data_IF_907539954614
#
_entry.id   IF_907539954614
#
_cell.length_a   1.000
_cell.length_b   1.000
_cell.length_c   1.000
_cell.angle_alpha   90.00
_cell.angle_beta   90.00
_cell.angle_gamma   90.00
#
_symmetry.space_group_name_H-M   'P 1'
#
loop_
_entity.id
_entity.type
_entity.pdbx_description
1 polymer ?
#
# COMPACT_ATOMS: atom_id res chain seq x y z
N UNK A 1 39.30 -31.48 -15.54
CA UNK A 1 38.55 -31.71 -14.43
C UNK A 1 37.17 -30.97 -15.14
N UNK A 2 36.48 -31.53 -15.07
CA UNK A 2 34.80 -31.54 -15.23
C UNK A 2 33.95 -31.13 -14.16
N UNK A 3 33.27 -30.54 -14.31
CA UNK A 3 32.14 -30.19 -13.17
C UNK A 3 31.11 -31.07 -13.10
N UNK A 4 30.88 -31.97 -11.96
CA UNK A 4 30.24 -32.44 -12.11
C UNK A 4 28.98 -32.14 -10.85
N UNK A 5 27.43 -32.32 -11.58
CA UNK A 5 26.52 -31.86 -10.56
C UNK A 5 26.61 -32.59 -9.34
N UNK A 6 26.46 -32.27 -7.63
CA UNK A 6 25.81 -32.76 -7.32
C UNK A 6 24.88 -34.01 -6.63
N UNK A 7 24.09 -34.04 -7.55
CA UNK A 7 23.26 -35.11 -7.91
C UNK A 7 23.85 -36.04 -8.77
N UNK A 8 25.59 -36.12 -9.03
CA UNK A 8 25.51 -37.28 -9.99
C UNK A 8 27.05 -37.57 -9.51
N UNK A 9 27.43 -36.28 -8.22
CA UNK A 9 28.80 -37.22 -7.35
C UNK A 9 28.92 -38.25 -6.85
N UNK A 10 27.49 -39.24 -6.92
CA UNK A 10 27.89 -40.60 -6.31
C UNK A 10 27.83 -41.17 -7.51
N UNK A 11 27.73 -41.30 -8.46
CA UNK A 11 28.07 -42.39 -9.55
C UNK A 11 29.68 -41.84 -10.42
N UNK A 12 30.17 -43.29 -10.90
CA UNK A 12 31.53 -43.29 -10.62
C UNK A 12 31.83 -42.58 -12.00
N UNK A 13 30.51 -42.48 -13.08
CA UNK A 13 30.64 -41.59 -14.27
C UNK A 13 29.75 -40.53 -14.57
N UNK A 14 29.76 -39.38 -14.60
CA UNK A 14 28.81 -38.10 -14.46
C UNK A 14 27.66 -38.62 -15.69
N UNK A 15 26.64 -38.78 -15.52
CA UNK A 15 25.73 -38.97 -16.67
C UNK A 15 24.93 -38.37 -17.06
N UNK A 16 25.00 -37.26 -16.50
CA UNK A 16 24.75 -35.85 -17.39
C UNK A 16 25.26 -35.73 -18.74
N UNK A 17 26.42 -36.00 -19.39
CA UNK A 17 27.02 -36.05 -20.29
C UNK A 17 26.93 -36.54 -21.36
N UNK A 18 26.49 -38.25 -20.81
CA UNK A 18 25.67 -39.29 -21.45
C UNK A 18 24.14 -38.97 -21.67
N UNK A 19 23.18 -38.10 -21.43
CA UNK A 19 22.31 -38.09 -21.18
C UNK A 19 21.56 -37.51 -22.61
N UNK A 20 20.55 -37.34 -22.92
CA UNK A 20 20.01 -36.32 -24.03
C UNK A 20 20.00 -34.75 -23.89
N UNK A 21 20.19 -34.55 -24.92
CA UNK A 21 20.45 -32.83 -24.70
C UNK A 21 19.95 -32.06 -23.92
N UNK A 22 18.14 -32.55 -24.00
CA UNK A 22 17.05 -31.49 -23.26
C UNK A 22 17.48 -31.56 -21.86
N UNK A 23 17.71 -33.03 -21.21
CA UNK A 23 18.21 -32.79 -20.15
C UNK A 23 19.13 -32.80 -19.46
N UNK A 24 20.60 -32.01 -20.04
CA UNK A 24 21.59 -31.58 -19.95
C UNK A 24 21.36 -29.70 -19.71
N UNK A 25 20.17 -29.30 -20.75
CA UNK A 25 19.80 -27.75 -20.92
C UNK A 25 18.65 -27.82 -19.63
N UNK A 26 18.00 -28.68 -19.24
CA UNK A 26 16.79 -28.71 -18.07
C UNK A 26 18.01 -28.53 -16.70
N UNK A 27 19.14 -29.17 -16.14
CA UNK A 27 19.96 -29.15 -15.51
C UNK A 27 20.92 -28.21 -15.82
N UNK A 28 21.16 -27.72 -16.14
CA UNK A 28 21.74 -26.49 -16.87
C UNK A 28 21.43 -25.11 -16.30
N UNK A 29 19.27 -25.15 -17.03
CA UNK A 29 19.19 -24.38 -16.26
C UNK A 29 18.06 -24.56 -14.84
N UNK A 30 18.66 -25.45 -14.24
CA UNK A 30 17.87 -25.41 -12.41
C UNK A 30 19.25 -25.12 -11.91
N UNK A 31 20.52 -25.02 -12.30
CA UNK A 31 21.57 -24.79 -11.40
C UNK A 31 21.77 -23.58 -11.75
N UNK A 32 21.28 -22.78 -12.91
CA UNK A 32 21.15 -21.25 -12.89
C UNK A 32 20.33 -20.86 -11.93
N UNK A 33 18.88 -21.35 -11.85
CA UNK A 33 18.19 -20.86 -10.89
C UNK A 33 18.45 -20.95 -9.51
N UNK A 34 19.17 -22.26 -8.83
CA UNK A 34 19.69 -22.41 -8.02
C UNK A 34 20.92 -21.15 -7.68
N UNK A 35 21.87 -20.76 -8.06
CA UNK A 35 22.78 -19.77 -8.25
C UNK A 35 21.86 -18.66 -7.97
N UNK A 36 20.75 -18.20 -8.71
CA UNK A 36 20.02 -16.88 -8.67
C UNK A 36 19.72 -17.34 -7.64
N UNK A 37 19.15 -17.71 -6.80
CA UNK A 37 18.75 -18.02 -5.45
C UNK A 37 20.02 -17.81 -4.42
N UNK A 38 21.45 -17.85 -4.49
CA UNK A 38 22.29 -18.17 -3.79
C UNK A 38 22.91 -19.17 -3.15
N UNK A 39 22.68 -20.07 -4.23
CA UNK A 39 23.56 -21.51 -3.95
C UNK A 39 24.48 -21.31 -4.42
N UNK A 40 25.71 -22.68 -4.16
CA UNK A 40 26.98 -22.40 -4.72
C UNK A 40 26.50 -23.96 -5.65
N UNK A 41 27.37 -24.09 -6.73
CA UNK A 41 27.18 -25.38 -7.71
C UNK A 41 28.81 -26.34 -7.26
N UNK A 42 29.33 -25.64 -6.45
CA UNK A 42 30.75 -27.10 -6.08
C UNK A 42 31.54 -26.87 -7.07
N UNK A 43 32.40 -25.49 -7.28
CA UNK A 43 33.31 -25.31 -8.38
C UNK A 43 34.37 -26.32 -8.50
N UNK A 44 35.15 -27.12 -9.25
CA UNK A 44 35.91 -27.85 -9.27
C UNK A 44 37.52 -27.55 -9.63
N UNK A 45 37.13 -26.72 -10.56
CA UNK A 45 38.26 -25.42 -10.78
C UNK A 45 38.63 -24.10 -10.75
N UNK A 46 39.61 -24.02 -10.64
CA UNK A 46 40.06 -21.91 -10.35
C UNK A 46 39.47 -21.02 -11.50
N UNK A 47 39.03 -21.53 -12.40
CA UNK A 47 38.58 -20.37 -13.32
C UNK A 47 36.72 -20.63 -12.77
N UNK A 48 36.19 -21.89 -12.93
CA UNK A 48 35.02 -21.93 -12.53
C UNK A 48 34.85 -21.44 -10.93
N UNK A 49 35.29 -21.60 -10.10
CA UNK A 49 35.69 -20.77 -8.58
C UNK A 49 35.42 -19.60 -8.89
N UNK A 50 36.06 -18.59 -9.54
CA UNK A 50 36.04 -17.12 -9.90
C UNK A 50 34.51 -16.72 -10.81
N UNK A 51 34.33 -17.62 -11.50
CA UNK A 51 33.16 -17.38 -12.46
C UNK A 51 32.14 -17.03 -11.45
N UNK A 52 31.99 -18.62 -10.88
CA UNK A 52 30.72 -18.91 -9.71
C UNK A 52 30.63 -17.97 -8.46
N UNK A 53 31.78 -17.39 -8.16
CA UNK A 53 31.68 -16.19 -7.26
C UNK A 53 31.17 -15.05 -7.49
N UNK A 54 31.66 -14.62 -8.86
CA UNK A 54 31.27 -12.87 -9.46
C UNK A 54 29.49 -13.44 -9.53
N UNK A 55 29.16 -15.02 -9.90
CA UNK A 55 27.78 -15.14 -10.64
C UNK A 55 26.92 -14.75 -9.13
N UNK A 56 27.64 -15.40 -7.94
CA UNK A 56 26.79 -15.00 -6.27
C UNK A 56 26.42 -14.48 -5.85
N UNK A 57 28.10 -13.18 -6.46
CA UNK A 57 27.88 -11.79 -6.27
C UNK A 57 26.37 -11.07 -6.63
N UNK A 58 26.45 -11.33 -8.02
CA UNK A 58 25.32 -10.64 -9.14
C UNK A 58 24.54 -10.88 -8.30
N UNK A 59 23.92 -12.28 -8.01
CA UNK A 59 22.40 -12.61 -7.90
C UNK A 59 21.94 -12.21 -6.33
N UNK A 60 22.90 -11.96 -5.43
CA UNK A 60 23.15 -11.62 -4.24
C UNK A 60 22.54 -9.76 -4.39
N UNK A 61 23.06 -9.09 -5.24
CA UNK A 61 22.71 -7.81 -5.77
C UNK A 61 21.27 -8.24 -6.05
N UNK A 62 21.34 -8.91 -7.13
CA UNK A 62 19.62 -8.90 -7.90
C UNK A 62 18.59 -9.15 -6.69
N UNK A 63 18.66 -10.29 -5.85
CA UNK A 63 17.81 -10.36 -4.46
C UNK A 63 17.63 -9.43 -3.94
N UNK A 64 18.90 -8.70 -3.15
CA UNK A 64 18.90 -7.50 -1.99
C UNK A 64 17.91 -6.58 -2.95
N UNK A 65 17.73 -6.48 -4.57
CA UNK A 65 16.78 -5.39 -4.75
C UNK A 65 15.45 -5.78 -5.04
N UNK A 66 15.28 -7.08 -5.14
CA UNK A 66 13.86 -7.58 -5.26
C UNK A 66 13.40 -7.59 -3.69
N UNK A 67 13.78 -8.16 -2.49
CA UNK A 67 13.61 -7.46 -1.04
C UNK A 67 13.27 -6.46 -0.83
N UNK A 68 13.93 -5.63 -1.33
CA UNK A 68 14.26 -4.31 -1.21
C UNK A 68 12.68 -3.08 -2.05
N UNK A 69 12.53 -3.98 -3.23
CA UNK A 69 11.05 -3.48 -3.66
C UNK A 69 9.82 -4.13 -2.92
N UNK A 70 10.44 -5.09 -2.68
CA UNK A 70 9.51 -5.99 -1.72
C UNK A 70 8.77 -5.19 -0.61
N UNK A 71 10.24 -5.06 0.16
CA UNK A 71 9.37 -4.28 1.34
C UNK A 71 8.75 -2.53 1.10
N UNK A 72 9.07 -2.53 -0.02
CA UNK A 72 8.86 -1.13 -0.03
C UNK A 72 7.28 -1.28 -0.37
N UNK A 73 6.89 -1.87 -1.45
CA UNK A 73 5.36 -2.17 -1.76
C UNK A 73 4.26 -2.91 -0.29
N UNK A 74 5.08 -3.43 0.23
CA UNK A 74 4.61 -3.79 1.86
C UNK A 74 4.54 -2.41 2.57
N UNK A 75 5.61 -1.88 2.70
CA UNK A 75 5.13 -0.27 3.58
C UNK A 75 3.92 0.00 2.66
N UNK A 76 4.18 0.20 1.37
CA UNK A 76 3.34 1.31 0.91
C UNK A 76 1.85 0.70 1.34
N UNK A 77 1.74 -0.69 0.74
CA UNK A 77 -0.06 -1.39 1.31
C UNK A 77 -0.18 -1.42 3.03
N UNK A 78 0.59 -1.33 3.83
CA UNK A 78 0.04 -1.24 5.29
C UNK A 78 0.17 0.39 5.53
N UNK A 79 0.84 1.68 4.76
CA UNK A 79 0.72 2.72 5.12
C UNK A 79 -0.12 3.56 5.87
N UNK A 80 -1.00 2.86 5.42
CA UNK A 80 -2.53 3.91 5.81
C UNK A 80 -2.74 3.36 7.19
N UNK A 81 -3.28 1.82 7.32
CA UNK A 81 -3.69 1.26 8.70
C UNK A 81 -2.56 1.34 9.62
N UNK A 82 -0.98 1.49 9.51
CA UNK A 82 -0.11 1.90 10.33
C UNK A 82 -0.15 3.24 10.82
N UNK A 83 -0.10 4.36 10.44
CA UNK A 83 -0.42 6.24 10.45
C UNK A 83 -1.76 5.30 11.04
N UNK A 84 -3.00 5.31 11.14
CA UNK A 84 -4.11 4.89 11.69
C UNK A 84 -3.77 4.28 13.27
N UNK A 85 -3.46 3.31 13.57
CA UNK A 85 -2.51 2.36 14.80
C UNK A 85 -2.14 3.60 15.20
N UNK A 86 -1.10 4.17 14.87
CA UNK A 86 0.25 5.16 15.39
C UNK A 86 -0.91 6.63 16.23
N UNK A 87 -1.48 6.88 15.51
CA UNK A 87 -2.29 7.87 15.84
C UNK A 87 -3.33 7.21 17.31
N UNK A 88 -3.78 6.33 17.26
CA UNK A 88 -4.58 5.41 18.14
C UNK A 88 -3.90 5.52 19.44
N UNK A 89 -2.50 4.62 19.37
CA UNK A 89 -1.34 4.69 20.24
C UNK A 89 -1.44 6.05 21.05
N UNK A 90 -0.29 6.85 19.97
CA UNK A 90 -0.37 8.34 20.41
C UNK A 90 -1.75 8.64 21.43
N UNK A 91 -2.91 8.75 21.21
CA UNK A 91 -4.04 9.12 22.01
C UNK A 91 -4.25 8.49 23.42
N UNK A 92 -4.35 6.76 22.91
CA UNK A 92 -3.68 6.11 24.21
C UNK A 92 -2.89 6.48 25.38
N UNK A 93 -1.94 6.75 24.77
CA UNK A 93 -0.36 7.18 25.60
C UNK A 93 -0.89 8.49 26.58
N UNK A 94 -1.65 9.15 25.78
CA UNK A 94 -2.13 10.77 26.19
C UNK A 94 -2.87 10.41 27.46
N UNK A 95 -4.04 9.18 27.20
CA UNK A 95 -4.94 9.38 27.92
C UNK A 95 -4.72 8.65 29.23
N UNK A 96 -3.60 7.73 29.00
CA UNK A 96 -2.99 7.19 30.26
C UNK A 96 -2.20 8.38 31.47
N UNK A 97 -1.39 8.76 30.65
CA UNK A 97 -0.58 10.14 31.34
C UNK A 97 -1.11 11.02 31.68
N UNK A 98 -2.76 11.17 31.35
CA UNK A 98 -3.76 12.13 31.86
C UNK A 98 -4.40 11.23 33.58
N UNK A 99 -3.93 9.97 33.67
CA UNK A 99 -5.06 9.50 34.23
C UNK A 99 -6.63 9.39 34.24
N UNK A 100 -7.02 8.94 33.04
CA UNK A 100 -8.17 8.67 32.39
C UNK A 100 -8.52 7.44 32.71
N UNK A 101 -9.76 7.53 33.32
CA UNK A 101 -10.60 6.37 33.52
C UNK A 101 -10.58 5.19 32.59
N UNK A 102 -10.45 3.92 32.61
CA UNK A 102 -10.22 2.87 31.80
C UNK A 102 -11.30 2.67 31.01
N UNK A 103 -12.62 2.82 31.49
CA UNK A 103 -13.93 2.79 30.74
C UNK A 103 -13.83 3.87 29.98
N UNK A 104 -13.23 5.12 30.03
CA UNK A 104 -13.47 6.11 29.18
C UNK A 104 -12.31 5.87 27.67
N UNK A 105 -11.56 5.48 28.67
CA UNK A 105 -10.60 4.96 27.34
C UNK A 105 -10.96 4.22 26.05
N UNK A 106 -11.55 3.17 26.51
CA UNK A 106 -12.28 2.09 25.42
C UNK A 106 -13.27 2.84 24.95
N UNK A 107 -13.71 3.74 25.32
CA UNK A 107 -15.16 4.56 24.77
C UNK A 107 -14.54 5.21 23.50
N UNK A 108 -13.41 6.15 24.25
CA UNK A 108 -12.53 6.82 23.07
C UNK A 108 -12.01 5.95 21.96
N UNK A 109 -11.35 5.03 21.96
CA UNK A 109 -10.44 3.95 21.28
C UNK A 109 -11.85 3.33 20.35
N UNK A 110 -12.99 2.86 20.98
CA UNK A 110 -13.89 2.85 19.85
C UNK A 110 -14.28 3.28 18.91
N UNK A 111 -14.31 4.37 20.16
CA UNK A 111 -15.02 5.66 18.83
C UNK A 111 -14.07 6.43 17.63
N UNK A 112 -12.93 6.32 17.66
CA UNK A 112 -11.86 6.59 16.70
C UNK A 112 -11.40 5.38 16.18
N UNK A 113 -12.00 4.12 16.01
CA UNK A 113 -12.06 3.06 14.78
C UNK A 113 -13.58 3.14 14.18
N UNK A 114 -14.42 3.19 15.43
CA UNK A 114 -15.84 3.41 14.19
C UNK A 114 -15.80 4.58 13.27
N UNK A 115 -15.20 5.38 13.87
CA UNK A 115 -14.91 6.70 12.90
C UNK A 115 -13.93 7.15 12.17
N UNK A 116 -13.05 6.43 12.16
CA UNK A 116 -12.00 6.19 10.83
C UNK A 116 -12.26 6.51 9.36
N UNK A 117 -13.00 5.17 8.74
CA UNK A 117 -13.67 5.44 7.39
C UNK A 117 -13.96 6.87 7.20
N UNK A 118 -15.55 7.28 7.53
CA UNK A 118 -15.51 8.80 7.53
C UNK A 118 -15.08 9.52 7.77
N UNK A 119 -14.23 9.84 8.51
CA UNK A 119 -13.32 10.85 8.38
C UNK A 119 -12.25 11.16 7.45
N UNK A 120 -11.70 10.00 6.89
CA UNK A 120 -10.73 9.49 6.12
C UNK A 120 -11.25 9.80 5.19
N UNK A 121 -12.79 9.89 4.70
CA UNK A 121 -13.59 10.28 3.10
C UNK A 121 -13.41 11.88 2.97
N UNK A 122 -13.80 11.99 4.71
CA UNK A 122 -14.61 13.53 4.44
C UNK A 122 -13.20 14.33 4.14
N UNK A 123 -11.86 14.09 4.46
CA UNK A 123 -10.74 14.64 4.49
C UNK A 123 -9.89 14.03 2.85
N UNK A 124 -9.83 13.08 2.69
CA UNK A 124 -9.58 13.51 1.16
C UNK A 124 -10.32 13.56 0.33
N UNK A 125 -12.10 14.16 0.24
CA UNK A 125 -12.17 15.10 -0.72
C UNK A 125 -12.20 16.50 -0.28
N UNK A 126 -12.31 17.10 0.70
CA UNK A 126 -11.41 18.63 1.22
C UNK A 126 -10.25 18.50 0.70
N UNK A 127 -8.88 17.22 0.81
CA UNK A 127 -7.70 17.35 0.30
C UNK A 127 -7.94 17.76 -1.14
N UNK A 128 -8.80 17.04 -1.85
CA UNK A 128 -9.28 16.43 -3.73
C UNK A 128 -9.77 17.87 -4.20
N UNK A 129 -10.61 18.73 -3.13
CA UNK A 129 -11.41 19.79 -3.45
C UNK A 129 -10.30 21.26 -3.61
N UNK A 130 -9.31 20.75 -2.15
CA UNK A 130 -8.24 22.13 -2.45
C UNK A 130 -6.96 21.89 -3.49
N UNK A 131 -6.98 20.90 -4.14
CA UNK A 131 -5.92 20.70 -5.43
C UNK A 131 -6.86 21.96 -6.82
N UNK A 132 -7.97 21.69 -6.31
CA UNK A 132 -8.47 22.44 -7.84
C UNK A 132 -8.67 23.78 -8.00
N UNK A 133 -8.01 24.85 -9.24
CA UNK A 133 -8.81 26.15 -9.30
C UNK A 133 -9.90 26.63 -9.02
N UNK A 134 -10.22 27.58 -8.23
CA UNK A 134 -11.41 28.16 -8.24
C UNK A 134 -12.47 27.86 -9.03
N UNK A 135 -12.18 28.09 -9.95
CA UNK A 135 -13.34 27.71 -11.33
C UNK A 135 -13.41 26.45 -11.35
N UNK A 136 -12.80 25.32 -11.24
CA UNK A 136 -13.06 23.93 -11.60
C UNK A 136 -13.39 23.29 -10.00
N UNK A 137 -13.33 23.90 -9.15
CA UNK A 137 -13.72 23.71 -7.58
C UNK A 137 -15.23 24.06 -7.92
N UNK A 138 -15.66 25.04 -8.17
CA UNK A 138 -17.29 25.74 -8.72
C UNK A 138 -17.71 24.72 -8.95
N UNK A 139 -17.51 24.31 -10.21
CA UNK A 139 -18.08 23.08 -11.29
C UNK A 139 -18.15 21.75 -10.90
N UNK A 140 -17.24 21.32 -10.18
CA UNK A 140 -17.20 20.08 -9.74
C UNK A 140 -18.32 20.23 -8.18
N UNK A 141 -18.05 20.91 -7.53
CA UNK A 141 -18.78 21.26 -6.29
C UNK A 141 -20.77 21.14 -6.66
N UNK A 142 -20.75 22.22 -7.82
CA UNK A 142 -22.29 22.02 -8.67
C UNK A 142 -22.39 20.60 -9.13
N UNK A 143 -21.75 19.83 -9.50
CA UNK A 143 -22.14 18.67 -10.44
C UNK A 143 -22.73 17.16 -9.03
N UNK A 144 -22.03 17.98 -8.02
CA UNK A 144 -21.69 16.41 -6.85
C UNK A 144 -22.85 16.67 -5.96
N UNK A 145 -23.33 17.87 -6.00
CA UNK A 145 -24.95 18.59 -5.25
C UNK A 145 -25.50 18.38 -5.76
N UNK A 146 -26.23 19.26 -7.51
CA UNK A 146 -27.09 18.94 -8.56
C UNK A 146 -28.27 18.09 -7.85
N UNK A 147 -27.47 16.55 -8.11
CA UNK A 147 -28.91 15.68 -7.53
C UNK A 147 -29.30 15.93 -6.47
N UNK A 148 -28.38 16.06 -5.29
CA UNK A 148 -28.82 16.67 -3.98
C UNK A 148 -30.14 17.52 -4.29
N UNK A 149 -30.52 18.74 -4.64
CA UNK A 149 -30.83 19.91 -4.96
C UNK A 149 -31.90 19.66 -5.29
N UNK A 150 -31.89 19.10 -6.80
CA UNK A 150 -32.95 18.37 -7.03
C UNK A 150 -34.12 17.65 -6.86
N UNK A 151 -33.75 16.67 -6.02
CA UNK A 151 -34.45 15.83 -5.40
C UNK A 151 -35.03 16.08 -4.24
N UNK A 152 -34.77 17.59 -3.59
CA UNK A 152 -35.13 18.14 -2.39
C UNK A 152 -36.70 18.81 -2.97
N UNK A 153 -37.86 18.16 -1.91
CA UNK A 153 -39.38 18.58 -2.30
C UNK A 153 -38.56 20.34 -2.17
N UNK A 154 -38.00 21.07 -1.62
CA UNK A 154 -38.61 22.74 -1.34
C UNK A 154 -38.54 23.13 -2.55
N UNK A 155 -37.66 22.48 -3.29
CA UNK A 155 -37.41 22.87 -4.93
C UNK A 155 -38.18 22.57 -5.87
N UNK A 156 -38.65 21.40 -5.94
CA UNK A 156 -39.47 20.74 -7.17
C UNK A 156 -39.96 21.32 -7.94
N UNK A 157 -40.83 22.64 -7.25
CA UNK A 157 -41.62 23.63 -8.57
C UNK A 157 -40.79 24.96 -8.72
N UNK A 158 -39.63 24.98 -8.22
CA UNK A 158 -38.87 26.18 -8.76
C UNK A 158 -37.52 26.05 -9.23
N UNK A 159 -37.64 25.23 -10.54
CA UNK A 159 -36.70 25.33 -11.35
C UNK A 159 -35.48 26.52 -11.91
N UNK A 160 -36.40 27.18 -11.98
CA UNK A 160 -35.44 28.80 -11.84
C UNK A 160 -34.30 29.49 -10.84
N UNK A 161 -34.52 28.82 -9.38
CA UNK A 161 -34.04 29.23 -8.40
C UNK A 161 -32.97 28.01 -7.98
N UNK A 162 -32.90 26.58 -8.43
CA UNK A 162 -31.75 25.92 -8.62
C UNK A 162 -30.58 26.71 -9.41
N UNK A 163 -30.60 27.08 -10.58
CA UNK A 163 -29.25 27.98 -11.25
C UNK A 163 -28.73 28.50 -10.20
N UNK A 164 -29.75 29.24 -9.50
CA UNK A 164 -29.03 30.62 -8.43
C UNK A 164 -28.47 30.03 -7.11
N UNK A 165 -28.99 29.02 -6.47
CA UNK A 165 -28.95 28.36 -5.59
C UNK A 165 -27.11 27.58 -5.77
N UNK A 166 -27.33 26.71 -6.59
CA UNK A 166 -25.98 26.26 -7.32
C UNK A 166 -24.84 27.75 -7.69
N UNK A 167 -25.04 28.22 -7.51
CA UNK A 167 -23.92 29.63 -8.23
C UNK A 167 -23.40 30.08 -6.89
N UNK A 168 -24.27 29.84 -5.74
CA UNK A 168 -24.03 30.40 -4.48
C UNK A 168 -23.61 29.31 -3.62
N UNK A 169 -23.23 28.29 -3.92
CA UNK A 169 -23.13 27.26 -3.26
C UNK A 169 -21.81 26.84 -2.42
N UNK A 170 -21.75 27.48 -1.09
CA UNK A 170 -20.64 27.08 -0.40
C UNK A 170 -20.51 25.42 0.67
N UNK A 171 -19.51 24.95 -0.43
CA UNK A 171 -19.61 23.78 0.72
C UNK A 171 -18.93 23.53 1.95
N UNK A 172 -19.94 23.30 3.11
CA UNK A 172 -19.18 23.00 4.36
C UNK A 172 -18.97 22.33 4.97
N UNK A 173 -17.44 21.74 5.36
CA UNK A 173 -17.55 20.30 5.63
C UNK A 173 -17.46 20.12 7.29
N UNK A 174 -18.42 19.12 7.91
CA UNK A 174 -18.57 19.75 9.36
C UNK A 174 -17.85 18.01 9.88
N UNK A 175 -17.01 18.09 10.55
CA UNK A 175 -17.01 16.68 12.10
C UNK A 175 -18.32 16.27 12.60
N UNK A 176 -18.42 15.10 12.63
CA UNK A 176 -19.53 14.34 13.23
C UNK A 176 -20.05 15.14 14.95
N UNK A 177 -19.01 15.63 15.34
CA UNK A 177 -18.97 16.38 16.80
C UNK A 177 -19.01 18.36 16.67
N UNK A 178 -18.84 18.48 15.30
CA UNK A 178 -18.91 20.22 15.61
C UNK A 178 -20.55 20.37 15.42
N UNK A 179 -21.17 21.35 16.37
CA UNK A 179 -22.14 22.07 16.79
C UNK A 179 -22.52 22.52 15.61
N UNK A 180 -22.76 22.12 14.64
CA UNK A 180 -23.86 22.81 13.44
C UNK A 180 -24.58 24.12 14.27
N UNK A 181 -25.52 23.79 14.13
CA UNK A 181 -26.61 24.57 14.94
C UNK A 181 -26.49 24.73 16.62
N UNK A 182 -26.54 25.86 17.28
CA UNK A 182 -27.01 26.46 18.72
C UNK A 182 -28.29 27.16 18.30
N UNK A 183 -29.09 26.48 19.27
CA UNK A 183 -31.09 27.20 19.63
C UNK A 183 -30.10 28.39 20.23
N UNK A 184 -30.45 29.84 19.62
CA UNK A 184 -30.77 31.20 20.52
C UNK A 184 -29.64 31.89 19.86
N UNK A 185 -28.90 31.43 18.52
CA UNK A 185 -27.96 32.43 17.39
C UNK A 185 -29.09 32.90 16.73
#
# INVERSE_FOLDING_TARGET
NVWIPPLDENYSNPLIYERHHFYQYLTSFYYSVLMLAGNDMAPQGTAQLILSTIFILAASIINANIFGNMAVILQQMNRRNSAFHEKVEIATSTMRNMSIPEHLQNRVQAYLISTQATLDQQKEFDDFLQLLSPSLKSEVTKHIFQECIIGNPIFEEKVEIIEIVLYDLTTLLFLPEDEICRQGS
#
